data_IF_706260160331
#
_entry.id   IF_706260160331
#
_cell.length_a   1.000
_cell.length_b   1.000
_cell.length_c   1.000
_cell.angle_alpha   90.00
_cell.angle_beta   90.00
_cell.angle_gamma   90.00
#
_symmetry.space_group_name_H-M   'P 1'
#
loop_
_entity.id
_entity.type
_entity.pdbx_description
1 polymer ?
#
# COMPACT_ATOMS: atom_id res chain seq x y z
N UNK A 1 -0.42 33.93 24.87
CA UNK A 1 -1.91 34.35 23.75
C UNK A 1 -2.27 32.86 23.35
N UNK A 2 -3.19 32.16 23.99
CA UNK A 2 -4.03 30.90 23.12
C UNK A 2 -5.16 30.95 22.38
N UNK A 3 -5.06 30.29 21.38
CA UNK A 3 -6.44 29.73 20.58
C UNK A 3 -7.33 30.01 20.62
N UNK A 4 -8.21 30.29 19.27
CA UNK A 4 -9.42 30.42 19.34
C UNK A 4 -9.99 28.75 19.21
N UNK A 5 -10.39 27.97 19.78
CA UNK A 5 -11.25 26.97 19.57
C UNK A 5 -12.31 27.41 20.80
N UNK A 6 -12.50 27.95 21.82
CA UNK A 6 -13.80 27.58 22.59
C UNK A 6 -14.68 28.96 22.25
N UNK A 7 -15.88 28.41 21.77
CA UNK A 7 -17.24 28.48 21.45
C UNK A 7 -18.16 28.94 20.64
N UNK A 8 -18.32 27.22 20.08
CA UNK A 8 -19.57 27.34 18.92
C UNK A 8 -20.53 26.79 20.21
N UNK A 9 -21.31 27.48 21.20
CA UNK A 9 -22.42 27.47 21.79
C UNK A 9 -23.40 26.74 21.15
N UNK A 10 -23.68 25.55 20.49
CA UNK A 10 -24.52 24.66 20.09
C UNK A 10 -26.27 24.99 21.24
N UNK A 11 -26.70 25.13 20.93
CA UNK A 11 -28.09 25.55 21.77
C UNK A 11 -28.44 24.17 21.74
N UNK A 12 -29.09 23.72 22.93
CA UNK A 12 -29.26 22.74 23.66
C UNK A 12 -29.45 21.11 22.57
N UNK A 13 -29.10 20.67 23.44
CA UNK A 13 -29.13 18.92 22.70
C UNK A 13 -30.09 18.32 23.04
N UNK A 14 -31.00 17.93 22.08
CA UNK A 14 -32.46 17.37 22.60
C UNK A 14 -31.75 15.94 23.67
N UNK A 15 -32.23 15.76 25.00
CA UNK A 15 -31.85 14.32 25.43
C UNK A 15 -32.36 13.60 24.28
N UNK A 16 -31.28 13.12 23.37
CA UNK A 16 -32.54 11.36 23.04
C UNK A 16 -31.64 10.75 23.93
N UNK A 17 -33.00 9.57 24.27
CA UNK A 17 -32.44 8.41 24.96
C UNK A 17 -32.54 7.21 23.78
N UNK A 18 -31.56 6.53 23.65
CA UNK A 18 -31.23 5.17 23.27
C UNK A 18 -32.32 4.65 22.60
N UNK A 19 -33.50 4.31 23.71
CA UNK A 19 -34.30 3.35 22.79
C UNK A 19 -35.51 4.34 22.66
N UNK A 20 -35.01 5.57 21.64
CA UNK A 20 -36.25 6.46 21.30
C UNK A 20 -35.96 6.69 19.73
N UNK A 21 -34.73 6.30 19.38
CA UNK A 21 -34.02 6.04 18.31
C UNK A 21 -34.09 4.33 17.51
N UNK A 22 -34.15 3.38 18.30
CA UNK A 22 -33.83 1.90 17.63
C UNK A 22 -35.53 1.99 16.89
N UNK A 23 -35.37 1.22 16.19
CA UNK A 23 -36.67 0.88 14.79
C UNK A 23 -37.48 1.99 14.33
N UNK A 24 -36.54 3.25 14.35
CA UNK A 24 -37.72 4.40 13.85
C UNK A 24 -36.45 4.96 12.51
N UNK A 25 -37.70 5.56 11.90
CA UNK A 25 -36.20 5.86 10.41
C UNK A 25 -36.35 7.60 11.17
N UNK A 26 -35.16 8.03 10.91
CA UNK A 26 -34.55 9.32 11.45
C UNK A 26 -34.04 9.67 9.70
N UNK A 27 -34.43 9.47 9.13
CA UNK A 27 -33.91 9.97 7.77
C UNK A 27 -33.60 11.19 7.50
N UNK A 28 -32.83 12.00 6.97
CA UNK A 28 -32.63 13.51 6.77
C UNK A 28 -32.36 14.35 8.75
N UNK A 29 -33.04 13.48 9.32
CA UNK A 29 -32.93 14.42 10.97
C UNK A 29 -31.75 14.79 11.31
N UNK A 30 -31.65 15.77 12.29
CA UNK A 30 -30.41 16.19 12.92
C UNK A 30 -30.12 15.32 14.35
N UNK A 31 -29.15 15.01 14.85
CA UNK A 31 -28.83 14.36 16.22
C UNK A 31 -27.40 15.03 16.44
N UNK A 32 -27.22 16.16 16.26
CA UNK A 32 -25.91 17.26 16.13
C UNK A 32 -25.62 17.09 17.61
N UNK A 33 -24.50 16.53 17.84
CA UNK A 33 -24.02 16.43 19.82
C UNK A 33 -24.53 15.87 20.48
N UNK A 34 -25.38 14.72 19.95
CA UNK A 34 -26.14 13.73 20.80
C UNK A 34 -25.29 13.14 21.28
N UNK A 35 -25.36 12.96 22.51
CA UNK A 35 -24.70 11.70 23.57
C UNK A 35 -25.41 10.40 24.03
N UNK A 36 -24.72 8.90 22.82
CA UNK A 36 -25.42 7.96 22.61
C UNK A 36 -24.02 6.99 22.93
N UNK A 37 -23.14 6.84 23.76
CA UNK A 37 -22.22 5.90 23.73
C UNK A 37 -23.32 4.94 24.91
N UNK A 38 -22.47 3.42 23.81
CA UNK A 38 -23.09 2.33 24.40
C UNK A 38 -24.42 2.19 23.87
N UNK A 39 -25.29 3.04 23.35
CA UNK A 39 -26.55 2.80 23.01
C UNK A 39 -26.82 1.88 21.99
N UNK A 40 -27.82 0.74 22.54
CA UNK A 40 -28.49 0.15 20.90
C UNK A 40 -28.95 1.25 20.07
N UNK A 41 -28.62 1.13 18.86
CA UNK A 41 -28.79 1.70 17.73
C UNK A 41 -28.90 0.85 16.59
N UNK A 42 -29.26 -0.53 16.75
CA UNK A 42 -29.56 -1.46 15.88
C UNK A 42 -30.23 -1.13 14.60
N UNK A 43 -30.09 -1.03 13.79
CA UNK A 43 -30.66 -1.02 12.74
C UNK A 43 -31.42 0.51 12.28
N UNK A 44 -30.67 1.59 13.35
CA UNK A 44 -31.28 2.73 13.01
C UNK A 44 -31.05 3.28 11.49
N UNK A 45 -31.63 4.51 11.15
CA UNK A 45 -31.92 4.28 9.49
C UNK A 45 -32.04 6.38 9.77
N UNK A 46 -30.60 7.01 9.59
CA UNK A 46 -29.75 8.03 9.45
C UNK A 46 -29.80 8.36 8.08
N UNK A 47 -30.25 7.94 7.48
CA UNK A 47 -29.90 8.11 5.70
C UNK A 47 -29.98 9.40 5.22
N UNK A 48 -28.55 10.27 4.73
CA UNK A 48 -28.65 11.71 4.80
C UNK A 48 -29.10 12.30 5.64
N UNK A 49 -29.01 11.71 6.61
CA UNK A 49 -29.13 12.94 8.03
C UNK A 49 -27.67 13.78 8.68
N UNK A 50 -27.88 13.75 9.98
CA UNK A 50 -26.67 14.58 10.37
C UNK A 50 -26.59 14.28 11.85
N UNK A 51 -25.27 13.29 12.40
CA UNK A 51 -25.17 13.33 14.02
C UNK A 51 -23.42 14.07 14.17
N UNK A 52 -23.24 15.00 13.21
CA UNK A 52 -21.65 15.70 13.46
C UNK A 52 -21.86 15.97 15.59
N UNK A 53 -20.52 15.66 15.56
CA UNK A 53 -19.67 15.71 16.74
C UNK A 53 -20.48 14.64 17.71
N UNK A 54 -21.57 13.59 17.61
CA UNK A 54 -22.12 12.66 18.38
C UNK A 54 -21.20 12.18 19.21
N UNK A 55 -21.52 11.67 20.59
CA UNK A 55 -20.75 10.43 21.12
C UNK A 55 -21.49 8.99 21.09
N UNK A 56 -21.10 8.67 20.34
CA UNK A 56 -21.71 6.82 19.80
C UNK A 56 -20.57 5.87 20.40
N UNK A 57 -19.68 6.40 21.11
CA UNK A 57 -18.41 5.15 21.87
C UNK A 57 -19.14 4.23 22.39
N UNK A 58 -18.71 2.90 22.04
CA UNK A 58 -19.01 1.73 21.97
C UNK A 58 -20.64 1.05 21.46
N UNK A 59 -21.53 2.59 21.22
CA UNK A 59 -23.13 1.99 20.29
C UNK A 59 -22.92 0.75 19.76
N UNK A 60 -23.61 0.10 19.41
CA UNK A 60 -24.19 -0.91 18.62
C UNK A 60 -24.78 -0.70 17.81
N UNK A 61 -24.17 -0.15 16.22
CA UNK A 61 -24.59 0.32 15.00
C UNK A 61 -24.90 -0.71 14.20
N UNK A 62 -24.96 -2.22 14.83
CA UNK A 62 -25.13 -2.90 13.66
C UNK A 62 -26.57 -2.90 13.05
N UNK A 63 -26.16 -3.08 11.35
CA UNK A 63 -26.86 -3.34 10.13
C UNK A 63 -27.71 -1.70 10.17
N UNK A 64 -27.18 -0.60 10.90
CA UNK A 64 -28.02 0.76 11.00
C UNK A 64 -27.84 0.99 9.06
N UNK A 65 -28.36 2.23 8.59
CA UNK A 65 -28.29 2.68 7.90
C UNK A 65 -28.01 3.66 7.42
N UNK A 66 -26.85 4.20 7.51
CA UNK A 66 -26.54 5.58 7.67
C UNK A 66 -25.71 6.14 6.24
N UNK A 67 -26.32 5.47 5.11
CA UNK A 67 -26.31 6.00 3.86
C UNK A 67 -26.46 7.61 3.59
N UNK A 68 -25.39 8.20 3.27
CA UNK A 68 -25.06 9.87 3.08
C UNK A 68 -25.25 10.58 4.37
N UNK A 69 -25.16 9.55 5.44
CA UNK A 69 -25.30 10.86 6.90
C UNK A 69 -23.80 11.64 7.24
N UNK A 70 -23.87 12.72 7.97
CA UNK A 70 -22.99 13.03 7.60
C UNK A 70 -22.56 13.25 9.33
N UNK A 71 -21.30 12.58 10.08
CA UNK A 71 -20.96 12.22 11.59
C UNK A 71 -19.89 12.65 11.29
N UNK A 72 -19.15 13.95 11.07
CA UNK A 72 -17.83 14.42 11.03
C UNK A 72 -17.31 14.82 12.32
N UNK A 73 -16.36 14.39 12.67
CA UNK A 73 -15.80 14.78 14.06
C UNK A 73 -16.35 14.02 15.02
N UNK A 74 -17.52 13.06 14.90
CA UNK A 74 -18.14 12.26 15.89
C UNK A 74 -16.80 11.32 16.36
N UNK A 75 -17.45 11.07 17.61
CA UNK A 75 -16.93 9.69 18.54
C UNK A 75 -17.35 8.42 18.37
N UNK A 76 -16.78 7.19 17.66
CA UNK A 76 -16.99 6.21 17.46
C UNK A 76 -16.64 4.94 17.94
N UNK A 77 -15.62 5.65 18.69
CA UNK A 77 -14.42 4.82 19.16
C UNK A 77 -14.84 3.71 19.85
N UNK A 78 -14.59 2.13 19.61
CA UNK A 78 -15.23 0.81 19.67
C UNK A 78 -16.54 0.19 19.44
N UNK A 79 -16.92 1.19 18.78
CA UNK A 79 -18.68 1.13 18.25
C UNK A 79 -18.42 -0.26 16.91
N UNK A 80 -19.82 -0.77 17.25
CA UNK A 80 -20.27 -1.90 16.31
C UNK A 80 -20.91 -1.49 15.51
N UNK A 81 -20.30 -0.93 14.03
CA UNK A 81 -20.82 -0.95 12.87
C UNK A 81 -20.79 -2.19 11.66
N UNK A 82 -20.62 -3.55 12.14
CA UNK A 82 -20.68 -4.56 11.49
C UNK A 82 -21.99 -4.89 10.38
N UNK A 83 -22.18 -4.67 9.30
CA UNK A 83 -23.33 -4.99 8.05
C UNK A 83 -23.95 -3.66 7.62
N UNK A 84 -23.57 -2.48 8.69
CA UNK A 84 -24.18 -1.16 8.57
C UNK A 84 -24.17 -0.43 7.15
N UNK A 85 -25.07 -0.03 6.34
CA UNK A 85 -24.94 0.46 5.59
C UNK A 85 -24.09 1.96 5.53
N UNK A 86 -23.05 2.09 4.97
CA UNK A 86 -22.04 3.79 5.20
C UNK A 86 -21.82 3.80 3.78
N UNK A 87 -22.51 3.94 2.68
CA UNK A 87 -22.43 4.22 1.20
C UNK A 87 -22.89 5.97 1.29
N UNK A 88 -21.66 6.48 0.61
CA UNK A 88 -21.48 7.72 0.78
C UNK A 88 -21.46 8.49 1.97
N UNK A 89 -21.19 8.03 3.13
CA UNK A 89 -20.45 8.59 4.43
C UNK A 89 -19.83 9.66 4.02
N UNK A 90 -20.49 10.53 5.51
CA UNK A 90 -19.21 12.33 5.50
C UNK A 90 -18.74 11.86 7.42
N UNK A 91 -18.05 11.39 7.12
CA UNK A 91 -17.50 11.28 8.62
C UNK A 91 -15.70 11.28 8.57
N UNK A 92 -15.29 12.75 8.01
CA UNK A 92 -13.98 13.72 8.19
C UNK A 92 -13.79 13.65 9.87
N UNK A 93 -12.65 13.66 9.86
CA UNK A 93 -12.37 13.48 11.66
C UNK A 93 -12.88 12.97 12.50
N UNK A 94 -13.94 11.77 12.07
CA UNK A 94 -14.27 10.92 13.00
C UNK A 94 -13.21 10.13 13.79
N UNK A 95 -13.52 9.51 14.98
CA UNK A 95 -12.54 8.68 15.80
C UNK A 95 -13.86 6.87 15.78
N UNK A 96 -12.75 6.12 14.92
CA UNK A 96 -13.54 5.04 14.51
C UNK A 96 -12.37 4.11 15.07
N UNK A 97 -11.54 4.34 16.40
CA UNK A 97 -10.80 3.82 17.03
C UNK A 97 -11.23 2.69 17.24
N UNK A 98 -10.30 1.33 16.80
CA UNK A 98 -11.33 -0.11 17.48
C UNK A 98 -12.39 -0.48 16.83
N UNK A 99 -12.75 0.18 16.16
CA UNK A 99 -14.63 0.00 15.78
C UNK A 99 -14.70 -1.21 14.61
N UNK A 100 -15.94 -1.93 14.90
CA UNK A 100 -15.85 -3.13 14.17
C UNK A 100 -16.31 -2.62 13.16
N UNK A 101 -16.20 -3.09 12.18
CA UNK A 101 -16.49 -2.77 10.57
C UNK A 101 -16.58 -3.06 9.75
N UNK A 102 -16.04 -5.16 10.59
CA UNK A 102 -15.76 -5.93 9.45
C UNK A 102 -17.57 -6.25 9.03
N UNK A 103 -16.98 -6.89 7.14
CA UNK A 103 -18.29 -6.91 6.30
C UNK A 103 -19.05 -5.74 5.86
N UNK A 104 -18.58 -4.38 6.99
CA UNK A 104 -19.40 -2.95 6.34
C UNK A 104 -19.24 -2.69 5.13
N UNK A 105 -20.78 -2.13 4.17
CA UNK A 105 -20.65 -1.49 2.82
C UNK A 105 -20.54 0.17 2.90
N UNK A 106 -19.73 0.65 2.68
CA UNK A 106 -19.08 2.02 2.41
C UNK A 106 -18.65 2.05 0.90
N UNK A 107 -18.78 2.21 -0.09
CA UNK A 107 -18.84 2.24 -1.41
C UNK A 107 -18.46 3.90 -1.12
N UNK A 108 -17.28 4.25 -1.67
CA UNK A 108 -17.26 6.14 -1.65
C UNK A 108 -17.58 6.46 0.13
N UNK A 109 -16.59 6.00 0.67
CA UNK A 109 -17.22 6.78 2.73
C UNK A 109 -15.95 8.29 2.33
N UNK A 110 -15.98 9.49 3.23
CA UNK A 110 -15.55 10.30 2.63
C UNK A 110 -14.80 10.50 4.87
N UNK A 111 -13.81 9.71 4.75
CA UNK A 111 -13.37 9.34 6.13
C UNK A 111 -11.67 10.45 5.87
N UNK A 112 -11.97 11.19 5.37
CA UNK A 112 -10.88 12.27 5.28
C UNK A 112 -10.63 12.24 6.58
N UNK A 113 -8.81 12.36 7.40
CA UNK A 113 -8.51 12.44 8.45
C UNK A 113 -9.30 11.70 9.54
N UNK A 114 -9.61 11.23 9.02
CA UNK A 114 -10.46 9.86 10.27
C UNK A 114 -9.36 9.49 10.93
N UNK A 115 -9.58 8.89 12.20
CA UNK A 115 -8.54 7.77 13.24
C UNK A 115 -9.39 6.66 13.13
N UNK A 116 -8.44 5.58 12.62
CA UNK A 116 -8.85 4.58 12.53
C UNK A 116 -7.86 3.16 13.01
N UNK A 117 -7.23 3.64 13.92
CA UNK A 117 -6.45 2.89 14.71
C UNK A 117 -6.82 1.72 15.41
N UNK A 118 -6.30 0.46 15.08
CA UNK A 118 -6.68 -0.83 15.70
C UNK A 118 -8.22 -1.46 14.99
N UNK A 119 -8.68 -0.41 14.08
CA UNK A 119 -10.04 -0.70 13.20
C UNK A 119 -9.84 -2.09 12.95
N UNK A 120 -11.21 -3.04 12.73
CA UNK A 120 -11.69 -4.28 12.27
C UNK A 120 -12.10 -4.06 11.00
N UNK A 121 -11.69 -3.53 9.34
CA UNK A 121 -12.38 -3.56 8.77
C UNK A 121 -11.79 -4.74 7.46
N UNK A 122 -11.61 -5.76 8.23
CA UNK A 122 -11.86 -7.12 7.63
C UNK A 122 -13.03 -7.91 6.56
N UNK A 123 -12.56 -7.73 4.87
CA UNK A 123 -13.50 -8.06 4.55
C UNK A 123 -14.50 -6.38 4.40
N UNK A 124 -14.49 -5.49 4.81
CA UNK A 124 -15.16 -4.43 4.57
C UNK A 124 -15.18 -3.67 3.24
N UNK A 125 -16.21 -3.18 2.60
CA UNK A 125 -16.22 -2.47 1.11
C UNK A 125 -16.09 -1.27 1.36
N UNK A 126 -14.65 -0.88 0.58
CA UNK A 126 -14.27 0.70 0.89
C UNK A 126 -13.56 0.59 -0.39
N UNK A 127 -14.58 0.73 -1.99
CA UNK A 127 -13.95 1.05 -3.16
C UNK A 127 -14.42 2.27 -3.48
N UNK A 128 -13.64 2.96 -3.63
CA UNK A 128 -13.20 4.64 -3.73
C UNK A 128 -13.11 5.56 -2.75
N UNK A 129 -13.03 5.04 -1.83
CA UNK A 129 -12.43 5.50 -0.30
C UNK A 129 -12.20 7.14 -0.33
N UNK A 130 -12.70 7.75 -0.01
CA UNK A 130 -11.54 9.03 0.42
C UNK A 130 -11.21 8.92 2.02
N UNK A 131 -9.70 8.59 1.71
CA UNK A 131 -9.13 8.24 3.33
C UNK A 131 -7.88 9.17 3.39
N UNK A 132 -7.81 10.11 2.76
CA UNK A 132 -6.59 11.01 2.51
C UNK A 132 -6.32 11.49 4.17
N UNK A 133 -4.74 11.17 4.45
CA UNK A 133 -4.46 11.62 5.38
C UNK A 133 -5.18 11.12 7.08
N UNK A 134 -6.12 9.54 6.75
CA UNK A 134 -6.37 8.91 7.82
C UNK A 134 -5.49 8.00 8.15
N UNK A 135 -5.56 8.18 9.78
CA UNK A 135 -4.60 6.65 10.50
C UNK A 135 -5.48 5.77 10.64
N UNK A 136 -4.88 4.72 9.89
CA UNK A 136 -5.49 3.04 10.01
C UNK A 136 -4.13 2.39 10.64
N UNK A 137 -3.32 3.03 11.60
CA UNK A 137 -2.19 2.25 12.08
C UNK A 137 -2.84 0.99 12.86
N UNK A 138 -1.95 -0.07 12.57
CA UNK A 138 -2.40 -1.35 13.48
C UNK A 138 -3.81 -1.69 13.17
N UNK A 139 -4.50 -1.44 12.20
CA UNK A 139 -5.86 -1.60 11.92
C UNK A 139 -5.80 -3.18 10.54
N UNK A 140 -6.87 -3.95 10.97
CA UNK A 140 -6.87 -5.35 10.35
C UNK A 140 -8.05 -4.48 9.03
N UNK A 141 -7.54 -4.93 8.14
CA UNK A 141 -7.65 -4.73 6.46
C UNK A 141 -7.75 -5.88 5.19
N UNK A 142 -8.26 -7.28 6.35
CA UNK A 142 -7.85 -8.37 5.42
C UNK A 142 -9.13 -8.57 4.49
N UNK A 143 -8.48 -8.90 3.07
CA UNK A 143 -9.92 -9.16 2.24
C UNK A 143 -10.30 -8.15 2.27
N UNK A 144 -10.54 -7.05 2.85
CA UNK A 144 -11.42 -5.49 2.21
C UNK A 144 -10.90 -5.48 0.74
N UNK A 145 -11.91 -4.57 0.15
CA UNK A 145 -11.69 -3.47 -1.23
C UNK A 145 -11.75 -2.57 -1.02
N UNK A 146 -10.39 -1.94 -1.31
CA UNK A 146 -10.41 -0.32 -1.29
C UNK A 146 -10.08 -0.09 -3.04
N UNK A 147 -10.43 -0.73 -4.43
CA UNK A 147 -10.20 -0.54 -5.14
C UNK A 147 -10.51 1.17 -6.02
N UNK A 148 -9.38 1.84 -6.44
CA UNK A 148 -9.38 3.34 -6.46
C UNK A 148 -9.89 4.29 -4.87
N UNK A 149 -9.74 3.76 -4.07
CA UNK A 149 -9.32 4.22 -2.86
C UNK A 149 -8.45 5.40 -2.59
N UNK A 150 -9.09 6.27 -2.32
CA UNK A 150 -7.84 7.76 -1.87
C UNK A 150 -7.37 7.77 -1.02
N UNK A 151 -5.74 6.73 -0.78
CA UNK A 151 -5.10 6.93 0.47
C UNK A 151 -4.23 8.03 0.92
N UNK A 152 -4.14 8.66 0.03
CA UNK A 152 -2.63 9.92 0.06
C UNK A 152 -2.35 10.11 1.05
N UNK A 153 -1.33 9.97 1.68
CA UNK A 153 -0.88 10.32 2.97
C UNK A 153 -1.35 10.07 4.12
N UNK A 154 -1.98 8.62 4.05
CA UNK A 154 -2.57 7.93 4.90
C UNK A 154 -1.14 7.35 5.78
N UNK A 155 -1.57 6.98 7.56
CA UNK A 155 -0.51 6.22 8.22
C UNK A 155 -1.26 5.04 8.16
N UNK A 156 -0.46 3.76 7.49
CA UNK A 156 -0.87 2.15 7.85
C UNK A 156 -0.02 1.79 8.48
N UNK A 157 0.60 2.22 8.99
CA UNK A 157 1.87 1.64 10.39
C UNK A 157 1.24 -0.05 10.48
N UNK A 158 2.05 -1.06 10.48
CA UNK A 158 1.75 -2.34 10.94
C UNK A 158 0.34 -2.61 10.58
N UNK A 159 -0.49 -2.74 9.84
CA UNK A 159 -2.22 -2.06 9.09
C UNK A 159 -1.78 -3.92 8.80
N UNK A 160 -2.52 -4.63 8.43
CA UNK A 160 -2.78 -6.03 7.81
C UNK A 160 -3.79 -6.11 6.86
N UNK A 161 -3.30 -5.89 5.71
CA UNK A 161 -4.20 -5.61 4.33
C UNK A 161 -3.94 -7.14 3.56
N UNK A 162 -3.67 -8.11 4.60
CA UNK A 162 -3.83 -9.76 3.68
C UNK A 162 -4.63 -9.96 2.62
N UNK A 163 -4.38 -9.83 1.46
CA UNK A 163 -5.41 -10.39 -0.13
C UNK A 163 -6.44 -9.13 0.00
N UNK A 164 -5.84 -7.91 0.29
CA UNK A 164 -6.49 -6.49 0.21
C UNK A 164 -6.55 -6.52 -1.31
N UNK A 165 -7.70 -5.73 -1.96
CA UNK A 165 -8.01 -5.23 -3.46
C UNK A 165 -7.24 -3.51 -3.14
N UNK A 166 -6.13 -3.18 -3.33
CA UNK A 166 -6.29 -1.94 -3.93
C UNK A 166 -5.54 -1.87 -5.00
N UNK A 167 -6.33 -2.62 -6.20
CA UNK A 167 -6.19 -2.22 -7.23
C UNK A 167 -6.69 -0.50 -7.38
N UNK A 168 -5.69 0.08 -8.58
CA UNK A 168 -5.88 1.35 -9.03
C UNK A 168 -6.06 2.52 -7.54
N UNK A 169 -5.41 2.12 -6.56
CA UNK A 169 -5.32 2.81 -5.23
C UNK A 169 -4.53 3.82 -5.30
N UNK A 170 -4.63 5.08 -4.48
CA UNK A 170 -3.95 6.68 -4.24
C UNK A 170 -3.07 6.35 -3.23
N UNK A 171 -1.71 5.63 -3.11
CA UNK A 171 -1.15 5.39 -1.92
C UNK A 171 0.36 6.44 -1.78
N UNK A 172 0.09 7.92 -2.23
CA UNK A 172 1.14 8.93 -2.50
C UNK A 172 1.57 9.17 -1.13
N UNK A 173 3.19 8.71 -1.15
CA UNK A 173 3.66 9.41 0.40
C UNK A 173 2.57 8.92 1.67
N UNK A 174 1.95 7.53 1.97
CA UNK A 174 1.23 6.71 2.71
C UNK A 174 2.24 6.37 3.86
N UNK A 175 2.46 5.86 4.53
CA UNK A 175 3.12 5.31 5.49
C UNK A 175 2.98 3.97 5.71
N UNK A 176 3.24 3.12 5.22
CA UNK A 176 3.28 1.91 5.16
C UNK A 176 3.87 0.87 5.71
N UNK A 177 4.78 1.64 6.88
CA UNK A 177 6.27 0.81 7.42
C UNK A 177 5.39 -0.57 8.00
N UNK A 178 6.29 -1.36 7.75
CA UNK A 178 5.69 -2.91 9.04
C UNK A 178 4.93 -3.87 8.57
N UNK A 179 4.15 -3.20 7.18
CA UNK A 179 2.59 -3.72 7.02
C UNK A 179 2.50 -5.20 6.40
N UNK A 180 1.62 -5.78 7.03
CA UNK A 180 1.52 -7.16 5.94
C UNK A 180 0.34 -7.14 5.33
N UNK A 181 0.88 -7.08 4.13
CA UNK A 181 -0.10 -7.45 2.41
C UNK A 181 0.28 -8.35 1.21
N UNK A 182 0.31 -9.74 2.70
CA UNK A 182 0.40 -10.67 1.75
C UNK A 182 -0.47 -11.25 0.41
N UNK A 183 -0.26 -12.17 -0.59
CA UNK A 183 -1.54 -11.65 -1.69
C UNK A 183 -2.14 -10.34 -1.97
N UNK A 184 -2.08 -9.38 -1.56
CA UNK A 184 -2.48 -8.07 -1.65
C UNK A 184 -2.49 -7.70 -3.13
N UNK A 185 -3.30 -7.02 -3.76
CA UNK A 185 -3.67 -6.85 -5.25
C UNK A 185 -3.20 -4.91 -5.24
N UNK A 186 -2.09 -4.80 -5.61
CA UNK A 186 -2.17 -3.23 -6.13
C UNK A 186 -1.88 -2.86 -7.72
N UNK A 187 -2.81 -3.73 -8.67
CA UNK A 187 -2.70 -3.49 -9.77
C UNK A 187 -2.94 -2.12 -10.08
N UNK A 188 -2.08 -1.20 -11.19
CA UNK A 188 -2.13 0.07 -11.22
C UNK A 188 -2.57 1.18 -10.35
N UNK A 189 -1.87 0.63 -8.74
CA UNK A 189 -1.51 1.67 -7.93
C UNK A 189 -0.46 2.65 -7.84
N UNK A 190 -0.91 3.51 -7.00
CA UNK A 190 0.00 4.91 -7.18
C UNK A 190 0.44 4.73 -5.48
N UNK A 191 1.83 4.38 -5.72
CA UNK A 191 2.38 4.44 -4.34
C UNK A 191 3.70 5.69 -4.45
N UNK A 192 3.81 6.12 -5.34
CA UNK A 192 4.95 7.44 -5.51
C UNK A 192 5.50 7.74 -3.80
N UNK A 193 6.66 7.98 -3.71
CA UNK A 193 6.78 8.40 -2.44
C UNK A 193 6.51 7.72 -1.15
N UNK A 194 5.74 6.97 -1.13
CA UNK A 194 5.29 5.58 0.01
C UNK A 194 6.32 5.36 0.67
N UNK A 195 5.94 5.14 2.41
CA UNK A 195 7.28 4.49 2.77
C UNK A 195 6.62 2.92 2.93
N UNK A 196 7.09 1.66 2.30
CA UNK A 196 7.03 0.26 2.52
C UNK A 196 8.55 0.23 3.35
N UNK A 197 9.04 0.73 4.08
CA UNK A 197 10.23 -0.07 5.30
C UNK A 197 10.02 -1.59 5.61
N UNK A 198 10.15 -1.93 5.87
CA UNK A 198 10.04 -4.10 5.85
C UNK A 198 8.82 -4.26 5.93
N UNK A 199 8.17 -3.62 4.66
CA UNK A 199 6.50 -4.15 4.82
C UNK A 199 6.52 -5.81 4.06
N UNK A 200 5.44 -6.77 4.18
CA UNK A 200 5.31 -8.16 4.17
C UNK A 200 4.84 -8.16 2.98
N UNK A 201 4.96 -8.05 1.59
CA UNK A 201 4.42 -8.06 0.38
C UNK A 201 4.93 -9.57 -0.76
N UNK A 202 5.06 -10.34 0.25
CA UNK A 202 5.27 -11.84 -0.53
C UNK A 202 3.98 -12.08 -1.25
N UNK A 203 4.30 -12.55 -2.34
CA UNK A 203 3.42 -12.78 -3.31
C UNK A 203 2.36 -11.93 -3.37
N UNK A 204 2.21 -10.56 -3.61
CA UNK A 204 1.49 -9.47 -3.82
C UNK A 204 2.02 -9.14 -5.35
N UNK A 205 0.52 -8.65 -5.91
CA UNK A 205 0.25 -8.44 -7.26
C UNK A 205 0.63 -6.89 -7.07
N UNK A 206 2.09 -5.89 -7.77
CA UNK A 206 2.09 -4.57 -8.23
C UNK A 206 2.71 -4.46 -9.51
N UNK A 207 1.40 -5.32 -10.45
CA UNK A 207 1.86 -5.65 -12.14
C UNK A 207 0.85 -4.03 -12.06
N UNK A 208 1.93 -3.10 -13.34
CA UNK A 208 1.68 -1.95 -13.79
C UNK A 208 1.68 -0.14 -12.65
N UNK A 209 1.69 -0.94 -11.55
CA UNK A 209 1.76 -0.27 -10.51
C UNK A 209 2.92 1.35 -10.24
N UNK A 210 2.74 2.17 -9.79
CA UNK A 210 3.94 3.28 -9.76
C UNK A 210 4.38 3.44 -8.24
N UNK A 211 5.83 3.24 -8.30
CA UNK A 211 6.33 3.17 -7.06
C UNK A 211 7.81 3.74 -7.19
N UNK A 212 7.32 5.22 -7.97
CA UNK A 212 8.62 6.48 -7.98
C UNK A 212 9.21 6.75 -6.85
N UNK A 213 10.35 6.86 -6.86
CA UNK A 213 10.98 6.87 -5.71
C UNK A 213 10.11 6.36 -3.78
N UNK A 214 9.81 5.25 -4.10
CA UNK A 214 8.90 4.55 -3.01
C UNK A 214 10.27 4.44 -2.03
N UNK A 215 10.19 4.03 -1.18
CA UNK A 215 11.14 3.37 0.20
C UNK A 215 10.86 1.68 0.35
N UNK A 216 10.99 1.01 0.11
CA UNK A 216 10.90 -0.63 -0.06
C UNK A 216 12.29 -0.76 0.82
N UNK A 217 13.37 -0.69 1.61
CA UNK A 217 14.03 -0.84 2.24
C UNK A 217 13.95 -2.36 3.45
N UNK A 218 14.21 -3.24 3.25
CA UNK A 218 14.19 -4.14 4.02
C UNK A 218 12.92 -4.89 3.49
N UNK A 219 12.28 -4.55 2.48
CA UNK A 219 10.60 -5.34 2.20
C UNK A 219 10.75 -6.64 1.69
N UNK A 220 9.50 -7.53 2.40
CA UNK A 220 9.82 -8.94 1.75
C UNK A 220 9.04 -9.10 0.47
N UNK A 221 9.46 -9.28 -0.84
CA UNK A 221 8.69 -9.47 -1.81
C UNK A 221 9.29 -10.47 -2.53
N UNK A 222 9.02 -11.52 -1.80
CA UNK A 222 9.27 -13.15 -2.71
C UNK A 222 8.13 -13.60 -2.91
N UNK A 223 8.31 -13.65 -4.27
CA UNK A 223 7.17 -14.35 -5.25
C UNK A 223 5.58 -13.04 -5.36
N UNK A 224 6.59 -11.77 -5.54
CA UNK A 224 5.27 -11.07 -6.16
C UNK A 224 6.02 -10.42 -7.49
N UNK A 225 4.68 -9.89 -8.18
CA UNK A 225 4.59 -9.57 -9.37
C UNK A 225 4.59 -8.22 -9.62
N UNK A 226 5.59 -7.28 -10.02
CA UNK A 226 6.13 -6.34 -10.07
C UNK A 226 5.78 -5.87 -11.32
N UNK A 227 5.63 -6.88 -12.84
CA UNK A 227 5.80 -7.06 -14.15
C UNK A 227 5.47 -5.58 -14.48
N UNK A 228 6.05 -4.70 -15.35
CA UNK A 228 5.67 -3.10 -16.34
C UNK A 228 5.56 -2.41 -14.94
N UNK A 229 6.17 -2.60 -13.63
CA UNK A 229 5.87 -1.27 -12.59
C UNK A 229 7.01 -0.46 -12.92
N UNK A 230 6.19 0.80 -12.82
CA UNK A 230 7.47 1.54 -12.27
C UNK A 230 8.18 1.77 -11.30
N UNK A 231 9.43 1.39 -11.06
CA UNK A 231 10.67 1.73 -10.01
C UNK A 231 11.77 2.43 -10.41
N UNK A 232 11.35 3.70 -10.65
CA UNK A 232 12.29 4.88 -11.02
C UNK A 232 13.06 5.28 -9.78
N UNK A 233 13.57 5.71 -9.40
CA UNK A 233 14.63 5.98 -7.92
C UNK A 233 13.83 5.31 -6.62
N UNK A 234 13.36 4.31 -6.62
CA UNK A 234 13.11 3.07 -5.43
C UNK A 234 14.06 2.98 -4.98
N UNK A 235 14.14 2.79 -3.63
CA UNK A 235 15.00 2.56 -2.46
C UNK A 235 14.28 0.55 -2.41
N UNK A 236 15.20 -0.02 -2.56
CA UNK A 236 15.32 -1.91 -2.68
C UNK A 236 16.35 -2.29 -1.38
N UNK A 237 17.27 -1.30 -0.88
CA UNK A 237 18.26 -1.93 -0.01
C UNK A 237 17.61 -2.69 0.78
N UNK A 238 18.29 -3.77 0.62
CA UNK A 238 18.43 -5.29 1.42
C UNK A 238 17.17 -6.03 1.37
N UNK A 239 16.28 -5.21 0.14
CA UNK A 239 14.72 -6.34 -0.10
C UNK A 239 15.18 -7.35 -0.32
N UNK A 240 14.17 -8.22 -0.32
CA UNK A 240 14.02 -9.72 -0.80
C UNK A 240 12.58 -9.71 -1.69
N UNK A 241 13.77 -10.06 -3.00
CA UNK A 241 12.77 -10.26 -4.57
C UNK A 241 13.29 -11.57 -4.88
N UNK A 242 13.43 -12.68 -4.25
CA UNK A 242 13.40 -13.95 -4.47
C UNK A 242 11.79 -14.37 -5.69
N UNK A 243 12.33 -15.16 -6.72
CA UNK A 243 10.90 -15.62 -7.27
C UNK A 243 10.15 -14.26 -7.63
N UNK A 244 10.37 -13.02 -7.42
CA UNK A 244 9.75 -11.90 -7.89
C UNK A 244 9.42 -12.14 -9.94
N UNK A 245 8.72 -11.49 -9.99
CA UNK A 245 8.46 -11.18 -11.82
C UNK A 245 8.65 -9.34 -11.85
N UNK A 246 9.92 -8.74 -12.24
CA UNK A 246 10.59 -7.85 -12.56
C UNK A 246 10.37 -7.69 -13.73
N UNK A 247 10.12 -8.26 -15.00
CA UNK A 247 9.95 -8.22 -16.48
C UNK A 247 9.21 -6.57 -16.77
N UNK A 248 9.95 -5.83 -17.53
CA UNK A 248 9.48 -5.11 -18.55
C UNK A 248 9.65 -3.60 -17.39
N UNK A 249 10.25 -3.93 -16.20
CA UNK A 249 9.94 -3.13 -14.90
C UNK A 249 11.45 -1.70 -15.49
N UNK A 250 10.88 -0.67 -14.78
CA UNK A 250 11.82 0.65 -15.00
C UNK A 250 12.39 0.80 -13.69
N UNK A 251 13.25 -0.05 -13.49
CA UNK A 251 14.45 0.27 -12.15
C UNK A 251 15.70 1.66 -12.55
N UNK A 252 15.23 2.07 -12.97
CA UNK A 252 15.66 3.40 -13.13
C UNK A 252 16.51 4.29 -12.13
N UNK A 253 17.85 4.70 -12.20
CA UNK A 253 18.15 4.94 -10.66
C UNK A 253 18.07 4.31 -9.11
N UNK A 254 16.88 3.24 -9.50
CA UNK A 254 17.37 2.39 -8.67
C UNK A 254 18.19 2.00 -7.47
N UNK A 255 17.64 1.83 -6.03
CA UNK A 255 19.08 1.18 -5.08
C UNK A 255 18.52 0.07 -4.56
N UNK A 256 19.71 -0.76 -5.66
CA UNK A 256 19.16 -2.14 -4.83
C UNK A 256 20.41 -2.72 -3.99
N UNK A 257 21.32 -1.62 -3.13
CA UNK A 257 22.66 -2.14 -2.96
C UNK A 257 22.05 -3.72 -1.20
N UNK A 258 22.85 -4.70 -1.49
CA UNK A 258 22.59 -5.46 -0.82
C UNK A 258 21.34 -6.38 -1.01
N UNK A 259 20.36 -6.55 -2.10
CA UNK A 259 19.03 -6.88 -2.14
C UNK A 259 19.61 -8.52 -2.70
N UNK A 260 18.58 -8.88 -2.26
CA UNK A 260 18.68 -10.72 -2.73
C UNK A 260 17.38 -10.51 -4.15
N UNK A 261 17.87 -10.94 -5.22
CA UNK A 261 16.88 -11.29 -6.47
C UNK A 261 17.46 -12.48 -7.24
N UNK A 262 17.20 -13.28 -6.34
CA UNK A 262 17.21 -15.01 -6.96
C UNK A 262 16.00 -15.69 -7.43
N UNK A 263 16.27 -16.36 -8.46
CA UNK A 263 15.60 -16.56 -8.69
C UNK A 263 14.61 -15.85 -9.62
N UNK A 264 14.69 -14.86 -10.10
CA UNK A 264 13.88 -13.69 -10.47
C UNK A 264 13.49 -13.73 -12.30
N UNK A 265 12.70 -12.89 -12.41
CA UNK A 265 12.47 -12.52 -14.42
C UNK A 265 12.60 -11.53 -14.18
N UNK A 266 14.02 -10.98 -14.84
CA UNK A 266 14.22 -9.35 -14.96
C UNK A 266 13.94 -9.12 -16.71
N UNK A 267 13.33 -10.06 -16.95
CA UNK A 267 13.38 -9.97 -19.07
C UNK A 267 12.88 -8.19 -19.61
N UNK A 268 13.76 -7.68 -20.27
CA UNK A 268 14.00 -6.48 -20.52
C UNK A 268 13.33 -4.98 -18.97
N UNK A 269 13.68 -5.56 -18.04
CA UNK A 269 13.84 -4.37 -17.55
C UNK A 269 15.22 -3.29 -17.48
N UNK A 270 14.86 -2.56 -17.41
CA UNK A 270 15.48 -0.99 -17.48
C UNK A 270 16.15 -0.56 -16.09
N UNK A 271 17.28 -0.87 -15.82
CA UNK A 271 18.18 -0.69 -14.45
C UNK A 271 19.37 0.77 -15.10
N UNK A 272 18.90 1.37 -15.71
CA UNK A 272 20.17 2.41 -16.54
C UNK A 272 20.46 3.18 -15.59
N UNK A 273 21.51 3.58 -14.71
CA UNK A 273 22.13 3.92 -13.35
C UNK A 273 22.06 3.00 -11.86
N UNK A 274 21.12 2.20 -11.97
CA UNK A 274 21.11 1.42 -10.78
C UNK A 274 22.19 1.15 -9.90
N UNK A 275 22.23 1.17 -8.80
CA UNK A 275 23.07 0.76 -7.62
C UNK A 275 22.89 -0.71 -7.34
N UNK A 276 23.19 -1.84 -7.58
CA UNK A 276 23.32 -3.14 -7.02
C UNK A 276 24.58 -3.70 -6.40
N UNK A 277 24.72 -2.74 -5.74
CA UNK A 277 26.69 -3.15 -5.45
C UNK A 277 26.42 -4.29 -4.04
N UNK A 278 26.80 -4.70 -3.75
CA UNK A 278 26.99 -6.50 -3.25
C UNK A 278 25.39 -7.53 -3.54
N UNK A 279 24.33 -6.53 -4.24
CA UNK A 279 23.44 -7.48 -4.59
C UNK A 279 23.45 -8.80 -4.94
N UNK A 280 22.64 -9.15 -4.47
CA UNK A 280 22.94 -11.24 -5.07
C UNK A 280 21.61 -11.20 -5.97
N UNK A 281 22.09 -11.53 -7.26
CA UNK A 281 21.19 -11.65 -8.27
C UNK A 281 21.64 -12.81 -9.66
N UNK A 282 21.18 -14.10 -8.68
CA UNK A 282 21.83 -15.33 -9.64
C UNK A 282 20.48 -16.40 -9.47
N UNK A 283 20.39 -16.89 -10.85
CA UNK A 283 19.74 -18.21 -11.34
C UNK A 283 18.69 -17.33 -11.35
N UNK A 284 18.44 -15.89 -12.31
CA UNK A 284 18.06 -15.33 -12.44
C UNK A 284 18.21 -15.17 -14.27
N UNK A 285 16.85 -14.63 -14.95
CA UNK A 285 16.69 -14.55 -16.43
C UNK A 285 16.42 -12.75 -16.71
N UNK A 286 17.68 -12.18 -17.10
CA UNK A 286 17.70 -10.87 -17.61
C UNK A 286 18.27 -10.59 -19.00
N UNK A 287 17.14 -11.33 -19.51
CA UNK A 287 17.41 -11.63 -20.62
C UNK A 287 16.31 -10.19 -21.38
N UNK A 288 17.22 -9.36 -22.45
CA UNK A 288 16.86 -8.08 -22.74
C UNK A 288 17.65 -7.14 -21.74
N UNK A 289 17.74 -7.22 -20.12
CA UNK A 289 17.38 -6.08 -19.87
C UNK A 289 18.73 -5.05 -20.04
N UNK A 290 18.58 -3.62 -19.83
CA UNK A 290 19.17 -2.53 -19.88
C UNK A 290 19.74 -1.86 -18.46
N UNK A 291 21.26 -3.31 -18.27
CA UNK A 291 22.33 -2.38 -17.19
C UNK A 291 23.25 -1.37 -17.48
N UNK A 292 22.95 -0.53 -18.28
CA UNK A 292 24.13 0.71 -19.05
C UNK A 292 24.10 1.67 -17.94
N UNK A 293 25.26 1.98 -17.69
CA UNK A 293 25.96 3.01 -16.69
C UNK A 293 25.23 1.95 -15.03
N UNK A 294 25.08 0.97 -15.26
CA UNK A 294 24.90 0.46 -13.64
C UNK A 294 25.97 0.46 -12.57
N UNK A 295 25.57 0.22 -11.28
CA UNK A 295 26.64 0.39 -10.27
C UNK A 295 26.53 -1.24 -9.74
N UNK A 296 27.23 -2.09 -10.36
CA UNK A 296 27.17 -3.94 -9.88
C UNK A 296 28.54 -4.16 -9.17
N UNK A 297 29.37 -3.26 -8.46
CA UNK A 297 30.38 -4.13 -7.85
C UNK A 297 30.35 -5.20 -6.75
N UNK A 298 30.95 -5.66 -6.63
CA UNK A 298 31.10 -6.91 -5.64
C UNK A 298 29.78 -7.67 -5.65
N UNK A 299 28.68 -7.19 -6.64
CA UNK A 299 27.35 -7.89 -7.15
C UNK A 299 27.72 -9.54 -7.50
N UNK A 300 27.04 -10.53 -6.80
CA UNK A 300 26.68 -11.91 -7.59
C UNK A 300 25.76 -11.98 -8.46
N UNK A 301 26.00 -11.97 -9.82
CA UNK A 301 26.07 -12.32 -10.98
C UNK A 301 25.85 -13.57 -11.87
N UNK A 302 25.27 -14.67 -10.95
CA UNK A 302 26.14 -15.91 -11.16
C UNK A 302 25.09 -16.79 -11.89
N UNK A 303 25.32 -17.90 -12.80
CA UNK A 303 24.14 -18.84 -12.61
C UNK A 303 22.92 -17.57 -13.92
N UNK A 304 23.09 -16.71 -14.23
CA UNK A 304 22.38 -15.50 -15.08
C UNK A 304 22.21 -15.78 -16.50
N UNK A 305 20.97 -15.21 -16.98
CA UNK A 305 20.97 -15.38 -18.48
C UNK A 305 21.07 -13.91 -18.81
N UNK A 306 22.11 -13.40 -19.80
CA UNK A 306 21.97 -12.04 -19.70
C UNK A 306 22.20 -11.82 -21.67
N UNK A 307 21.58 -13.09 -22.49
CA UNK A 307 21.23 -12.88 -23.97
C UNK A 307 20.26 -11.64 -24.05
N UNK A 308 20.91 -10.84 -25.44
CA UNK A 308 20.26 -9.76 -25.77
C UNK A 308 20.34 -8.50 -24.44
N UNK A 309 21.02 -8.67 -23.49
CA UNK A 309 21.37 -7.56 -22.08
C UNK A 309 22.25 -6.64 -22.48
N UNK A 310 21.67 -5.44 -22.66
CA UNK A 310 23.18 -4.40 -22.60
C UNK A 310 23.85 -3.54 -21.22
N UNK A 311 25.14 -3.77 -21.47
CA UNK A 311 26.36 -3.47 -20.06
C UNK A 311 27.00 -2.64 -20.55
N UNK A 312 26.87 -1.61 -21.33
CA UNK A 312 27.74 -0.75 -22.00
C UNK A 312 27.73 0.26 -20.17
N UNK A 313 28.92 0.98 -20.51
CA UNK A 313 29.38 1.85 -19.04
C UNK A 313 28.91 0.90 -17.62
N UNK A 314 28.84 0.13 -17.54
CA UNK A 314 28.13 -0.53 -16.33
C UNK A 314 29.74 -1.24 -15.60
N UNK A 315 29.55 -0.33 -14.03
CA UNK A 315 30.88 -0.84 -13.32
C UNK A 315 30.33 -2.39 -12.79
N UNK A 316 31.57 -3.11 -13.16
CA UNK A 316 31.65 -4.39 -12.58
C UNK A 316 32.70 -4.85 -11.62
N UNK A 317 33.28 -3.62 -10.98
CA UNK A 317 34.26 -3.96 -10.29
C UNK A 317 34.08 -4.86 -9.48
N UNK A 318 34.88 -6.43 -9.04
CA UNK A 318 34.58 -7.51 -7.88
C UNK A 318 33.44 -8.14 -8.26
N UNK A 319 32.70 -7.72 -9.38
CA UNK A 319 31.54 -8.65 -9.74
C UNK A 319 31.76 -10.02 -9.91
N UNK A 320 31.22 -10.95 -9.20
CA UNK A 320 31.51 -12.35 -9.17
C UNK A 320 30.36 -12.55 -10.55
N UNK A 321 30.79 -12.88 -12.01
CA UNK A 321 30.38 -13.73 -13.05
C UNK A 321 30.91 -14.56 -13.41
N UNK A 322 30.15 -15.81 -13.41
CA UNK A 322 29.81 -17.41 -13.78
C UNK A 322 29.04 -17.51 -14.11
N UNK A 323 28.99 -18.94 -15.23
CA UNK A 323 28.05 -19.67 -15.53
C UNK A 323 27.00 -18.85 -16.18
N UNK A 324 27.30 -17.30 -16.66
CA UNK A 324 26.58 -16.60 -17.82
C UNK A 324 25.92 -17.01 -18.91
N UNK A 325 24.83 -17.09 -19.67
CA UNK A 325 24.78 -17.30 -20.68
C UNK A 325 24.20 -15.79 -21.19
N UNK A 326 25.32 -15.58 -22.67
CA UNK A 326 25.23 -14.50 -23.29
C UNK A 326 24.96 -15.12 -24.91
N UNK A 327 24.57 -14.22 -25.67
CA UNK A 327 24.80 -14.23 -27.49
C UNK A 327 25.47 -13.03 -27.98
N UNK A 328 25.25 -13.30 -29.50
CA UNK A 328 25.90 -12.21 -30.02
C UNK A 328 24.73 -10.93 -29.94
N UNK A 329 23.97 -10.79 -29.65
CA UNK A 329 23.12 -9.63 -29.40
C UNK A 329 23.17 -8.91 -28.10
N UNK A 330 24.15 -9.38 -27.00
CA UNK A 330 24.49 -8.77 -25.45
C UNK A 330 25.51 -8.24 -25.72
N UNK A 331 25.29 -7.11 -25.62
CA UNK A 331 26.11 -5.56 -25.71
C UNK A 331 27.11 -5.48 -24.09
N UNK A 332 28.42 -6.20 -23.99
CA UNK A 332 29.19 -6.18 -23.18
C UNK A 332 30.35 -5.22 -23.41
N UNK A 333 29.59 -3.90 -22.81
CA UNK A 333 30.70 -2.92 -23.07
C UNK A 333 31.12 -2.47 -21.47
N UNK A 334 32.11 -3.10 -20.34
CA UNK A 334 31.69 -2.57 -18.88
C UNK A 334 33.05 -1.43 -18.57
N UNK A 335 32.76 -0.81 -17.83
CA UNK A 335 33.96 -0.05 -17.00
C UNK A 335 34.58 -0.55 -16.20
N UNK A 336 36.20 -0.93 -16.56
CA UNK A 336 37.18 -1.35 -15.77
C UNK A 336 37.26 -3.05 -16.02
N UNK A 337 38.50 -3.68 -15.38
CA UNK A 337 38.89 -5.01 -16.03
C UNK A 337 37.69 -5.41 -15.39
N UNK A 338 36.87 -6.57 -16.07
CA UNK A 338 36.22 -7.90 -15.30
C UNK A 338 36.52 -9.26 -15.65
N UNK A 339 36.54 -9.63 -14.41
CA UNK A 339 37.01 -11.32 -14.61
C UNK A 339 35.63 -12.21 -14.51
N UNK A 340 36.05 -12.87 -16.07
CA UNK A 340 34.50 -14.19 -16.02
C UNK A 340 34.92 -14.85 -16.35
N UNK A 341 34.37 -15.92 -15.11
CA UNK A 341 34.93 -17.48 -14.61
C UNK A 341 33.83 -18.25 -15.88
N UNK A 342 34.28 -19.24 -16.30
CA UNK A 342 33.32 -20.38 -17.51
C UNK A 342 32.79 -19.99 -18.34
N UNK A 343 33.17 -18.98 -19.52
CA UNK A 343 32.47 -18.67 -20.43
C UNK A 343 32.65 -19.99 -21.38
N UNK A 344 31.60 -20.34 -21.89
CA UNK A 344 31.70 -21.67 -23.39
C UNK A 344 32.79 -20.71 -24.24
N UNK A 345 34.23 -21.78 -24.82
CA UNK A 345 34.86 -21.01 -26.07
C UNK A 345 34.09 -20.22 -27.03
N UNK A 346 33.25 -20.78 -27.33
CA UNK A 346 32.10 -20.14 -28.63
C UNK A 346 31.75 -18.53 -28.11
N UNK A 347 32.05 -18.16 -27.38
CA UNK A 347 31.97 -16.40 -26.70
C UNK A 347 32.40 -15.41 -26.37
N UNK A 348 34.12 -15.99 -27.19
CA UNK A 348 35.14 -14.54 -26.95
C UNK A 348 34.44 -13.65 -27.90
N UNK A 349 34.13 -12.57 -27.49
CA UNK A 349 33.71 -11.19 -27.62
C UNK A 349 35.16 -10.24 -28.06
#
# INVERSE_FOLDING_TARGET
MRSPIERHSYAHGQLFHPGSLTDKSHAGQTLVGATLSGADLRQLVLTGGSARYAQLDAADLRAADLAGADIAASNLRSADLRRARLMGLCAPFADLEAAELREARLPGPKLVQATLQHARLDRADLAQAMLTGADLSWASLRGATLGGANLALATLYSAQLDRADLSSANLRAADMRADSAKEACFVSATLVEADLEIAKLSNANLRDATLTAANLRSAYLTGATLSQARLRAVTLIGAKLSDSDLSNTDLTDARMNDATVQDATLRNARLPGACLHRAIVSDSDLRGCDLRRSRCQGAHLWQVDLRGAGLSAARLDGARLWSLEIDATTIFRPLGPVCIQGIPKSAEV
#
